data_IF_666402547445
#
_entry.id   IF_666402547445
#
_cell.length_a   1.000
_cell.length_b   1.000
_cell.length_c   1.000
_cell.angle_alpha   90.00
_cell.angle_beta   90.00
_cell.angle_gamma   90.00
#
_symmetry.space_group_name_H-M   'P 1'
#
loop_
_entity.id
_entity.type
_entity.pdbx_description
1 polymer ?
#
# COMPACT_ATOMS: atom_id res chain seq x y z
N UNK A 1 12.39 -17.42 65.41
CA UNK A 1 11.63 -18.40 64.43
C UNK A 1 10.57 -17.54 63.86
N UNK A 2 10.57 -16.57 62.78
CA UNK A 2 9.14 -15.91 62.52
C UNK A 2 8.62 -16.77 61.16
N UNK A 3 7.20 -17.22 61.62
CA UNK A 3 6.14 -17.97 61.05
C UNK A 3 6.10 -16.81 59.85
N UNK A 4 6.77 -17.47 58.26
CA UNK A 4 5.60 -16.65 57.22
C UNK A 4 4.72 -17.43 56.96
N UNK A 5 3.39 -16.51 57.45
CA UNK A 5 1.78 -16.98 56.73
C UNK A 5 2.11 -17.29 55.50
N UNK A 6 1.66 -18.52 54.88
CA UNK A 6 1.94 -18.22 53.26
C UNK A 6 0.46 -17.79 52.64
N UNK A 7 -0.40 -17.79 53.51
CA UNK A 7 -1.72 -16.90 53.05
C UNK A 7 -1.49 -15.76 52.56
N UNK A 8 -0.59 -14.68 53.68
CA UNK A 8 -0.42 -12.98 53.30
C UNK A 8 0.71 -13.30 52.28
N UNK A 9 1.30 -14.12 51.37
CA UNK A 9 1.84 -14.23 50.13
C UNK A 9 1.26 -14.21 49.39
N UNK A 10 0.47 -15.27 49.55
CA UNK A 10 -0.04 -15.76 48.07
C UNK A 10 -1.05 -14.33 48.08
N UNK A 11 -1.81 -13.96 49.00
CA UNK A 11 -3.11 -12.54 48.90
C UNK A 11 -1.78 -11.66 47.68
N UNK A 12 -0.53 -10.94 48.61
CA UNK A 12 -0.02 -10.03 48.21
C UNK A 12 0.57 -10.49 46.55
N UNK A 13 0.98 -11.78 46.13
CA UNK A 13 1.25 -12.26 45.05
C UNK A 13 -0.27 -11.97 43.92
N UNK A 14 -1.11 -11.98 44.34
CA UNK A 14 -2.73 -12.29 43.69
C UNK A 14 -2.71 -10.38 43.03
N UNK A 15 -2.74 -10.03 44.37
CA UNK A 15 -3.02 -8.10 44.38
C UNK A 15 -1.95 -7.83 43.07
N UNK A 16 -0.40 -8.21 43.00
CA UNK A 16 0.51 -7.77 42.55
C UNK A 16 0.04 -8.45 40.54
N UNK A 17 -0.28 -9.42 40.64
CA UNK A 17 -0.81 -9.95 39.60
C UNK A 17 -2.32 -8.99 38.59
N UNK A 18 -2.94 -9.09 39.50
CA UNK A 18 -4.24 -8.20 39.42
C UNK A 18 -4.03 -6.73 38.75
N UNK A 19 -3.51 -5.94 39.42
CA UNK A 19 -2.96 -5.19 39.37
C UNK A 19 -1.69 -4.74 37.75
N UNK A 20 -1.46 -5.70 37.48
CA UNK A 20 -0.53 -5.55 36.19
C UNK A 20 -1.15 -6.00 34.95
N UNK A 21 -2.03 -6.60 35.67
CA UNK A 21 -3.23 -6.82 34.21
C UNK A 21 -4.10 -5.64 34.30
N UNK A 22 -4.84 -5.02 35.00
CA UNK A 22 -5.63 -4.15 34.85
C UNK A 22 -4.85 -3.06 34.62
N UNK A 23 -3.52 -2.34 34.64
CA UNK A 23 -3.10 -1.50 34.53
C UNK A 23 -2.32 -1.62 32.96
N UNK A 24 -1.99 -2.61 32.34
CA UNK A 24 -1.29 -2.46 31.37
C UNK A 24 -1.73 -1.92 30.20
N UNK A 25 -0.91 -1.07 29.77
CA UNK A 25 -1.93 0.39 28.50
C UNK A 25 -1.75 -1.29 27.25
N UNK A 26 -3.05 -1.25 26.72
CA UNK A 26 -3.43 -2.19 25.51
C UNK A 26 -2.40 -2.19 24.98
N UNK A 27 -1.97 -3.36 24.26
CA UNK A 27 -0.83 -3.31 23.24
C UNK A 27 -1.37 -2.96 22.00
N UNK A 28 -0.98 -1.56 21.86
CA UNK A 28 -1.12 -1.00 20.64
C UNK A 28 -0.48 -1.45 18.99
N UNK A 29 -1.30 -2.09 17.99
CA UNK A 29 -0.44 -2.16 17.01
C UNK A 29 -0.56 -1.17 16.55
N UNK A 30 0.92 -0.44 16.00
CA UNK A 30 1.60 -0.36 15.40
C UNK A 30 1.66 -0.33 14.02
N UNK A 31 0.49 -0.75 13.16
CA UNK A 31 0.64 -0.73 11.77
C UNK A 31 1.24 0.48 11.11
N UNK A 32 2.23 -0.64 9.80
CA UNK A 32 2.88 0.51 9.15
C UNK A 32 2.28 0.97 8.03
N UNK A 33 2.11 2.23 8.41
CA UNK A 33 1.56 2.86 6.77
C UNK A 33 1.93 4.36 6.65
N UNK A 34 1.56 4.54 5.16
CA UNK A 34 2.76 6.37 4.82
C UNK A 34 2.01 7.22 5.53
N UNK A 35 2.46 8.71 5.68
CA UNK A 35 1.71 9.99 5.71
C UNK A 35 1.46 10.22 4.57
N UNK A 36 -0.20 9.95 4.17
CA UNK A 36 -0.08 10.27 2.77
C UNK A 36 0.05 11.92 2.61
N UNK A 37 -0.10 12.76 2.89
CA UNK A 37 -0.22 13.84 2.99
C UNK A 37 1.44 14.48 2.51
N UNK A 38 2.60 13.70 3.01
CA UNK A 38 3.86 13.77 2.33
C UNK A 38 5.02 12.72 1.83
N UNK A 39 5.02 13.22 1.05
CA UNK A 39 6.24 12.49 0.10
C UNK A 39 7.66 13.51 -0.30
N UNK A 40 8.47 13.43 0.11
CA UNK A 40 9.67 13.86 -0.08
C UNK A 40 10.80 13.63 -1.11
N UNK A 41 11.52 14.32 -1.70
CA UNK A 41 12.61 14.09 -2.82
C UNK A 41 13.78 14.09 -1.93
N UNK A 42 14.41 13.12 -0.98
CA UNK A 42 15.45 13.29 -0.07
C UNK A 42 16.33 13.68 -0.46
N UNK A 43 17.30 13.55 -1.58
CA UNK A 43 18.22 13.40 -2.65
C UNK A 43 18.33 14.11 -4.03
N UNK A 44 18.64 15.01 -4.41
CA UNK A 44 18.25 15.93 -5.41
C UNK A 44 19.54 15.34 -6.61
N UNK A 45 20.25 14.81 -6.52
CA UNK A 45 20.94 13.29 -7.17
C UNK A 45 20.11 11.93 -7.76
N UNK A 46 18.73 11.94 -7.43
CA UNK A 46 18.13 10.66 -7.47
C UNK A 46 16.57 11.08 -8.23
N UNK A 47 16.54 10.67 -8.74
CA UNK A 47 15.03 10.47 -9.46
C UNK A 47 14.27 11.95 -8.39
N UNK A 48 13.27 12.55 -8.92
CA UNK A 48 12.07 13.18 -8.43
C UNK A 48 11.10 11.88 -8.50
N UNK A 49 10.38 11.87 -7.71
CA UNK A 49 9.69 10.51 -7.52
C UNK A 49 8.27 10.97 -7.05
N UNK A 50 7.97 12.09 -6.65
CA UNK A 50 6.67 12.46 -5.42
C UNK A 50 5.77 12.92 -6.49
N UNK A 51 4.32 12.05 -6.95
CA UNK A 51 3.36 12.22 -7.67
C UNK A 51 2.87 13.84 -7.60
N UNK A 52 2.21 14.28 -8.49
CA UNK A 52 1.55 15.35 -8.11
C UNK A 52 0.92 15.55 -7.37
N UNK A 53 0.87 16.80 -6.87
CA UNK A 53 -0.33 16.86 -5.32
C UNK A 53 -1.91 16.27 -6.22
N UNK A 54 -2.43 15.97 -5.78
CA UNK A 54 -4.00 16.17 -5.90
C UNK A 54 -4.61 16.65 -4.73
N UNK A 55 -5.42 17.22 -5.38
CA UNK A 55 -6.61 18.22 -4.42
C UNK A 55 -7.49 17.60 -3.79
N UNK A 56 -7.72 15.67 -4.37
CA UNK A 56 -8.49 14.86 -3.85
C UNK A 56 -8.96 14.66 -2.87
N UNK A 57 -9.88 14.43 -1.75
CA UNK A 57 -9.81 13.66 -0.32
C UNK A 57 -9.09 12.33 -0.73
N UNK A 58 -8.50 11.97 0.88
CA UNK A 58 -7.97 10.22 0.90
C UNK A 58 -9.24 9.72 1.37
N UNK A 59 -9.86 9.08 0.44
CA UNK A 59 -11.26 7.95 1.22
C UNK A 59 -10.76 6.67 0.99
N UNK A 60 -12.15 6.11 2.02
CA UNK A 60 -11.73 4.91 2.45
C UNK A 60 -11.72 3.92 1.38
N UNK A 61 -11.01 2.78 1.06
CA UNK A 61 -11.34 2.02 0.10
C UNK A 61 -12.84 0.92 -0.27
N UNK A 62 -13.46 1.34 -1.49
CA UNK A 62 -14.50 0.26 -1.11
C UNK A 62 -14.48 -0.77 -2.20
N UNK A 63 -14.30 -2.31 -2.21
CA UNK A 63 -14.82 -3.34 -3.06
C UNK A 63 -15.34 -3.01 -4.39
N UNK A 64 -15.14 -3.38 -5.28
CA UNK A 64 -15.84 -3.39 -6.42
C UNK A 64 -17.55 -4.51 -6.22
N UNK A 65 -18.24 -3.85 -6.83
CA UNK A 65 -19.31 -4.26 -6.99
C UNK A 65 -19.59 -5.85 -7.22
N UNK A 66 -20.46 -6.51 -6.67
CA UNK A 66 -20.73 -8.49 -6.89
C UNK A 66 -20.60 -8.29 -8.25
N UNK A 67 -21.24 -7.45 -9.48
CA UNK A 67 -21.25 -6.88 -10.76
C UNK A 67 -20.45 -6.73 -11.44
N UNK A 68 -19.34 -6.45 -11.07
CA UNK A 68 -17.94 -6.18 -11.63
C UNK A 68 -17.50 -7.77 -12.97
N UNK A 69 -16.71 -7.27 -13.67
CA UNK A 69 -16.33 -8.17 -14.17
C UNK A 69 -15.18 -8.96 -13.93
N UNK A 70 -14.95 -10.70 -13.71
CA UNK A 70 -13.74 -10.95 -12.81
C UNK A 70 -12.75 -10.78 -14.02
N UNK A 71 -11.97 -10.21 -14.00
CA UNK A 71 -10.39 -9.98 -14.69
C UNK A 71 -9.35 -11.14 -14.90
N UNK A 72 -9.37 -11.85 -15.76
CA UNK A 72 -8.51 -13.56 -15.93
C UNK A 72 -6.77 -12.38 -16.87
N UNK A 73 -5.95 -12.60 -15.92
CA UNK A 73 -4.47 -12.08 -15.74
C UNK A 73 -4.09 -13.32 -17.17
N UNK A 74 -3.79 -13.59 -18.01
CA UNK A 74 -3.28 -14.39 -18.77
C UNK A 74 -1.36 -14.28 -19.33
N UNK A 75 -0.76 -15.61 -19.74
CA UNK A 75 1.02 -15.67 -19.91
C UNK A 75 0.88 -14.40 -21.12
N UNK A 76 1.96 -13.48 -21.04
CA UNK A 76 2.45 -12.50 -21.86
C UNK A 76 2.65 -13.50 -23.76
N UNK A 77 3.23 -14.26 -23.02
CA UNK A 77 3.72 -15.01 -24.37
C UNK A 77 2.84 -16.17 -24.71
N UNK A 78 1.29 -15.72 -24.20
CA UNK A 78 0.48 -16.52 -24.95
C UNK A 78 -0.69 -15.48 -25.44
N UNK A 79 -0.79 -14.22 -25.07
CA UNK A 79 -2.08 -13.64 -25.74
C UNK A 79 -2.59 -13.71 -27.29
N UNK A 80 -3.03 -13.39 -27.45
CA UNK A 80 -4.12 -13.33 -28.89
C UNK A 80 -3.71 -12.17 -29.13
N UNK A 81 -3.24 -11.66 -30.54
CA UNK A 81 -2.81 -10.41 -31.25
C UNK A 81 -3.51 -9.12 -30.83
N UNK A 82 -5.54 -9.61 -30.53
CA UNK A 82 -6.42 -8.46 -30.42
C UNK A 82 -6.46 -8.04 -28.61
N UNK A 83 -5.94 -9.07 -27.50
CA UNK A 83 -5.35 -9.02 -26.64
C UNK A 83 -4.35 -8.25 -26.47
N UNK A 84 -2.52 -8.40 -27.27
CA UNK A 84 -1.67 -7.55 -27.07
C UNK A 84 -2.00 -6.00 -28.20
N UNK A 85 -2.96 -6.00 -28.78
CA UNK A 85 -2.78 -4.96 -29.41
C UNK A 85 -4.05 -3.79 -28.48
N UNK A 86 -4.89 -4.28 -27.61
CA UNK A 86 -5.18 -3.46 -26.55
C UNK A 86 -4.37 -3.40 -25.01
N UNK A 87 -3.67 -4.47 -24.88
CA UNK A 87 -2.50 -3.41 -23.81
C UNK A 87 -1.78 -2.79 -24.50
N UNK A 88 -1.21 -2.61 -25.58
CA UNK A 88 -0.64 -1.87 -26.18
C UNK A 88 -1.57 -0.45 -26.27
N UNK A 89 -2.21 -0.53 -26.48
CA UNK A 89 -3.09 0.82 -26.93
C UNK A 89 -3.84 1.34 -25.40
N UNK A 90 -3.83 0.28 -24.32
CA UNK A 90 -4.24 1.20 -23.27
C UNK A 90 -2.79 1.62 -22.42
N UNK A 91 -1.29 0.87 -22.76
CA UNK A 91 -0.17 1.75 -22.72
C UNK A 91 0.19 3.01 -23.22
N UNK A 92 -0.63 3.08 -24.69
CA UNK A 92 -0.19 4.14 -25.51
C UNK A 92 -0.65 4.95 -25.18
N UNK A 93 -2.00 5.20 -24.29
CA UNK A 93 -2.99 6.10 -23.85
C UNK A 93 -2.77 6.48 -22.72
N UNK A 94 -2.08 5.96 -21.78
CA UNK A 94 -1.28 6.31 -20.36
C UNK A 94 -0.19 7.26 -20.60
N UNK A 95 0.74 7.28 -21.66
CA UNK A 95 1.38 7.16 -22.00
C UNK A 95 1.38 9.11 -22.39
N UNK A 96 -0.23 8.92 -23.35
CA UNK A 96 -0.16 10.15 -24.04
C UNK A 96 -1.22 11.36 -22.61
N UNK A 97 -1.38 10.60 -21.94
CA UNK A 97 -2.32 11.51 -20.77
C UNK A 97 -1.11 13.02 -20.42
N UNK A 98 -1.51 13.97 -20.01
CA UNK A 98 -0.75 15.21 -19.50
C UNK A 98 0.17 14.76 -18.43
N UNK A 99 1.84 15.48 -18.36
CA UNK A 99 2.81 14.79 -17.58
C UNK A 99 2.68 14.82 -15.88
N UNK A 100 1.36 15.63 -15.54
CA UNK A 100 1.23 16.05 -13.93
C UNK A 100 0.09 15.19 -13.85
N UNK A 101 -0.89 14.36 -15.03
CA UNK A 101 -1.96 13.43 -14.77
C UNK A 101 -1.67 12.74 -14.46
N UNK A 102 -2.34 12.23 -12.45
CA UNK A 102 -1.68 11.47 -11.81
C UNK A 102 -1.67 9.77 -12.72
N UNK A 103 -2.93 9.53 -13.73
CA UNK A 103 -2.76 8.11 -14.52
C UNK A 103 -1.67 8.05 -15.52
N UNK A 104 -0.59 9.56 -15.58
CA UNK A 104 0.37 9.24 -16.90
C UNK A 104 1.29 8.46 -16.49
N UNK A 105 1.95 7.54 -17.52
CA UNK A 105 2.74 6.17 -17.36
C UNK A 105 4.08 6.57 -16.16
N UNK A 106 4.34 7.44 -16.14
CA UNK A 106 5.74 8.60 -15.61
C UNK A 106 5.15 8.60 -14.49
N UNK A 107 3.83 9.08 -13.81
CA UNK A 107 3.13 9.45 -12.16
C UNK A 107 3.29 8.08 -11.88
N UNK A 108 2.76 6.73 -12.40
CA UNK A 108 2.31 5.58 -12.27
C UNK A 108 3.83 5.01 -11.49
N UNK A 109 4.51 5.14 -12.72
CA UNK A 109 6.13 4.71 -12.04
C UNK A 109 6.43 5.49 -10.65
N UNK A 110 5.90 6.79 -10.79
CA UNK A 110 6.70 7.37 -9.65
C UNK A 110 6.53 7.08 -8.08
N UNK A 111 4.84 6.68 -8.31
CA UNK A 111 4.14 6.12 -7.44
C UNK A 111 5.17 4.78 -6.33
N UNK A 112 5.34 3.86 -7.32
CA UNK A 112 6.67 3.01 -7.29
C UNK A 112 7.90 3.46 -6.30
N UNK A 113 8.19 4.42 -7.35
CA UNK A 113 9.98 4.70 -6.89
C UNK A 113 9.41 5.42 -5.11
N UNK A 114 8.62 6.59 -5.40
CA UNK A 114 8.34 7.33 -3.96
C UNK A 114 8.24 6.08 -2.84
N UNK A 115 7.35 5.04 -2.41
CA UNK A 115 7.67 3.78 -1.79
C UNK A 115 8.65 3.13 -1.14
N UNK A 116 9.53 3.18 -2.34
CA UNK A 116 11.03 1.89 -2.80
C UNK A 116 12.28 3.06 -2.14
N UNK A 117 12.60 4.87 -2.31
CA UNK A 117 13.49 5.25 -2.83
C UNK A 117 13.31 6.60 -1.71
N UNK A 118 12.27 6.23 -0.66
CA UNK A 118 12.01 6.87 0.78
C UNK A 118 11.82 8.15 0.43
N UNK A 119 11.10 8.03 -0.28
CA UNK A 119 10.28 9.21 -0.79
C UNK A 119 8.58 9.76 0.67
N UNK A 120 8.48 8.07 1.15
CA UNK A 120 7.48 8.01 2.08
C UNK A 120 7.98 7.85 3.42
N UNK A 121 7.93 8.35 4.62
CA UNK A 121 7.84 8.19 5.97
C UNK A 121 6.67 7.43 7.04
N UNK A 122 7.30 6.55 7.58
CA UNK A 122 6.33 6.14 8.57
C UNK A 122 4.78 6.83 9.65
N UNK A 123 3.88 6.69 9.00
CA UNK A 123 2.95 7.74 9.99
C UNK A 123 3.00 7.94 10.87
N UNK A 124 3.66 6.86 12.24
CA UNK A 124 3.76 6.98 13.50
C UNK A 124 5.06 6.94 13.60
N UNK A 125 6.01 7.25 12.94
CA UNK A 125 7.81 7.06 13.51
C UNK A 125 8.36 8.12 12.02
N UNK A 126 9.52 8.75 12.52
CA UNK A 126 10.00 9.57 11.45
C UNK A 126 10.92 8.73 10.51
N UNK A 127 10.79 7.52 10.50
CA UNK A 127 11.78 6.65 9.70
C UNK A 127 11.07 6.27 8.48
N UNK A 128 12.21 6.34 6.80
CA UNK A 128 11.78 6.10 5.51
C UNK A 128 10.90 4.98 5.48
N UNK A 129 9.73 4.63 4.87
CA UNK A 129 8.99 3.91 4.25
C UNK A 129 9.76 3.01 3.15
N UNK A 130 10.34 1.69 3.53
CA UNK A 130 10.78 0.73 2.67
C UNK A 130 9.16 -0.49 2.37
N UNK A 131 9.10 -0.59 0.72
CA UNK A 131 8.17 -1.85 1.10
C UNK A 131 8.89 -3.20 0.34
N UNK A 132 9.99 -3.01 -0.20
CA UNK A 132 10.57 -3.97 0.09
C UNK A 132 11.32 -4.64 0.98
N UNK A 133 11.91 -6.26 1.10
CA UNK A 133 12.52 -6.95 2.06
C UNK A 133 11.66 -7.07 2.94
N UNK A 134 10.78 -7.01 3.14
CA UNK A 134 9.92 -7.04 4.66
C UNK A 134 7.99 -7.65 3.87
N UNK A 135 7.01 -8.33 4.96
CA UNK A 135 5.80 -8.77 4.50
C UNK A 135 5.01 -7.64 4.27
N UNK A 136 5.39 -6.39 3.56
CA UNK A 136 4.58 -5.30 2.69
C UNK A 136 4.78 -5.85 1.34
N UNK A 137 6.30 -6.22 0.97
CA UNK A 137 6.30 -6.48 -0.61
C UNK A 137 4.68 -6.90 -1.23
N UNK A 138 4.29 -7.80 -0.85
CA UNK A 138 3.16 -8.49 -1.44
C UNK A 138 1.88 -8.18 -1.47
N UNK A 139 1.68 -7.42 -0.51
CA UNK A 139 0.55 -6.66 -0.12
C UNK A 139 0.35 -5.06 -1.36
N UNK A 140 1.35 -4.04 -0.99
CA UNK A 140 2.13 -3.32 -1.66
C UNK A 140 1.47 -3.51 -3.08
N UNK A 141 2.41 -4.38 -3.67
CA UNK A 141 2.42 -4.59 -5.37
C UNK A 141 1.12 -5.06 -5.54
N UNK A 142 0.46 -6.43 -4.89
CA UNK A 142 -0.89 -6.20 -5.09
C UNK A 142 -1.85 -5.09 -5.25
N UNK A 143 -2.06 -3.93 -3.98
CA UNK A 143 -2.83 -2.81 -4.49
C UNK A 143 -2.39 -1.88 -5.21
N UNK A 144 -0.89 -2.00 -5.89
CA UNK A 144 -0.29 -0.93 -6.81
C UNK A 144 -0.84 -1.20 -8.24
N UNK A 145 -0.50 -2.79 -8.73
CA UNK A 145 -1.16 -3.88 -9.85
C UNK A 145 -2.83 -3.67 -10.02
N UNK A 146 -3.52 -3.71 -8.95
CA UNK A 146 -5.24 -3.30 -8.47
C UNK A 146 -5.00 -2.10 -9.28
N UNK A 147 -5.05 -0.89 -8.64
CA UNK A 147 -5.28 0.20 -9.04
C UNK A 147 -4.48 0.33 -10.70
N UNK A 148 -2.97 -0.36 -11.07
CA UNK A 148 -3.01 -0.04 -12.27
C UNK A 148 -3.46 -0.54 -13.61
N UNK A 149 -3.97 -1.60 -13.18
CA UNK A 149 -4.55 -2.59 -14.06
C UNK A 149 -6.05 -1.54 -14.49
N UNK A 150 -7.13 -1.44 -13.60
CA UNK A 150 -8.27 -0.51 -13.46
C UNK A 150 -8.05 0.96 -14.04
N UNK A 151 -6.97 1.14 -14.08
CA UNK A 151 -6.23 2.39 -14.78
C UNK A 151 -6.59 2.58 -16.80
N UNK A 152 -5.64 1.61 -16.77
CA UNK A 152 -5.42 0.53 -18.08
C UNK A 152 -7.35 0.68 -18.18
N UNK A 153 -7.98 0.17 -17.86
CA UNK A 153 -9.09 -0.90 -18.69
C UNK A 153 -9.96 0.69 -18.60
N UNK A 154 -9.71 1.51 -18.23
CA UNK A 154 -10.74 3.11 -17.85
C UNK A 154 -10.23 3.53 -19.60
N UNK A 155 -8.87 3.82 -19.63
CA UNK A 155 -8.51 4.25 -20.71
C UNK A 155 -9.16 3.65 -22.33
N UNK A 156 -9.13 2.55 -22.29
CA UNK A 156 -9.40 1.88 -23.33
C UNK A 156 -10.85 1.34 -23.50
N UNK A 157 -11.84 2.07 -22.45
CA UNK A 157 -13.33 1.42 -21.90
C UNK A 157 -13.17 0.30 -21.95
N UNK A 158 -12.68 -0.46 -21.35
CA UNK A 158 -12.88 -2.22 -21.08
C UNK A 158 -12.64 -2.44 -19.94
N UNK A 159 -14.22 -2.71 -19.05
CA UNK A 159 -14.19 -2.99 -17.38
C UNK A 159 -13.79 -3.97 -17.43
N UNK A 160 -13.58 -5.18 -18.31
CA UNK A 160 -12.44 -6.29 -18.00
C UNK A 160 -11.53 -6.86 -18.31
N UNK A 161 -10.93 -5.39 -18.75
CA UNK A 161 -9.36 -5.40 -18.87
C UNK A 161 -8.50 -5.98 -17.84
N UNK A 162 -7.55 -6.96 -18.46
CA UNK A 162 -6.57 -7.69 -17.51
C UNK A 162 -5.20 -7.48 -17.63
N UNK A 163 -4.29 -7.19 -16.57
CA UNK A 163 -2.97 -7.12 -17.16
C UNK A 163 -2.31 -8.66 -17.64
N UNK A 164 -1.71 -8.86 -19.05
CA UNK A 164 -0.73 -10.18 -18.76
C UNK A 164 0.27 -10.23 -17.12
N UNK A 165 0.81 -11.27 -17.01
CA UNK A 165 1.99 -11.93 -16.34
C UNK A 165 2.94 -12.89 -16.99
#
# INVERSE_FOLDING_TARGET
MAIRNPDAQAAVAAAAVAVLVLFWPPARALPVSPNPNLCVDRNPNVIKCCPSRSNADIINFTPPPSSSPLRIRRPAHSLDPAAAQKYANATALMRSLQADHPWNFIQQSNVHCAYCAGGHLHSSRNITLEIHFSWLFFPWHRAFLYFYERILGKLVGDPSFALPF
#
